data_IF_479127077469
#
_entry.id   IF_479127077469
#
_cell.length_a   1.000
_cell.length_b   1.000
_cell.length_c   1.000
_cell.angle_alpha   90.00
_cell.angle_beta   90.00
_cell.angle_gamma   90.00
#
_symmetry.space_group_name_H-M   'P 1'
#
loop_
_entity.id
_entity.type
_entity.pdbx_description
1 polymer ?
2 non-polymer ?
3 non-polymer ?
4 non-polymer ?
5 water ?
#
# COMPACT_ATOMS: atom_id res chain seq x y z
N UNK A 1 11.11 -8.55 6.21
CA UNK A 1 12.45 -9.02 6.66
C UNK A 1 13.18 -7.91 7.40
N UNK A 2 14.24 -7.38 6.79
CA UNK A 2 14.93 -6.17 7.25
C UNK A 2 15.67 -5.57 6.06
N UNK A 3 16.48 -4.53 6.30
CA UNK A 3 17.19 -3.82 5.23
C UNK A 3 18.64 -4.26 5.07
N UNK A 4 19.00 -5.37 5.72
CA UNK A 4 20.39 -5.88 5.73
C UNK A 4 20.67 -6.74 4.48
N UNK A 5 20.55 -6.10 3.32
CA UNK A 5 20.88 -6.75 2.05
C UNK A 5 21.49 -5.79 1.05
N UNK A 6 22.16 -6.38 0.05
CA UNK A 6 22.88 -5.68 -1.01
C UNK A 6 22.11 -5.83 -2.31
N UNK A 7 22.05 -4.77 -3.10
CA UNK A 7 21.62 -4.92 -4.50
C UNK A 7 22.83 -5.22 -5.31
N UNK A 8 22.91 -6.46 -5.76
CA UNK A 8 24.02 -6.85 -6.64
C UNK A 8 23.84 -6.19 -8.02
N UNK A 9 24.93 -6.16 -8.79
CA UNK A 9 24.95 -5.48 -10.09
C UNK A 9 24.21 -6.29 -11.15
N UNK A 10 22.88 -6.16 -11.14
CA UNK A 10 22.01 -6.82 -12.11
C UNK A 10 21.39 -5.72 -12.98
N UNK A 11 21.85 -5.59 -14.22
CA UNK A 11 21.42 -4.48 -15.08
C UNK A 11 20.94 -5.03 -16.41
N UNK A 12 19.68 -4.81 -16.72
CA UNK A 12 19.08 -5.27 -17.96
C UNK A 12 19.02 -4.11 -18.95
N UNK A 13 19.45 -4.34 -20.18
CA UNK A 13 19.43 -3.28 -21.19
C UNK A 13 18.48 -3.60 -22.34
N UNK A 14 17.98 -2.55 -22.98
CA UNK A 14 17.07 -2.63 -24.13
C UNK A 14 17.19 -1.32 -24.94
N UNK A 15 16.27 -1.12 -25.89
CA UNK A 15 16.24 0.11 -26.69
C UNK A 15 17.42 0.19 -27.64
N UNK A 16 17.93 1.40 -27.86
CA UNK A 16 19.03 1.64 -28.81
C UNK A 16 20.36 1.14 -28.23
N UNK A 17 21.12 0.34 -29.01
CA UNK A 17 22.48 -0.06 -28.60
C UNK A 17 23.26 1.15 -28.11
N UNK A 18 23.87 1.05 -26.94
CA UNK A 18 24.38 2.23 -26.27
C UNK A 18 25.43 3.01 -27.08
N UNK A 19 26.23 2.29 -27.87
CA UNK A 19 27.25 2.93 -28.70
C UNK A 19 26.65 3.85 -29.77
N UNK A 20 25.38 3.67 -30.12
CA UNK A 20 24.77 4.48 -31.16
C UNK A 20 23.84 5.55 -30.59
N UNK A 21 23.42 5.35 -29.34
CA UNK A 21 22.35 6.15 -28.75
C UNK A 21 22.74 7.59 -28.46
N UNK A 22 21.84 8.50 -28.81
CA UNK A 22 21.93 9.92 -28.51
C UNK A 22 21.54 10.20 -27.04
N UNK A 23 20.70 9.32 -26.48
CA UNK A 23 20.12 9.53 -25.16
C UNK A 23 20.01 8.19 -24.44
N UNK A 24 19.81 8.24 -23.13
CA UNK A 24 19.62 7.03 -22.35
C UNK A 24 18.56 7.26 -21.33
N UNK A 25 17.95 6.18 -20.87
CA UNK A 25 16.96 6.30 -19.80
C UNK A 25 17.20 5.20 -18.77
N UNK A 26 17.25 5.59 -17.51
CA UNK A 26 17.36 4.68 -16.38
C UNK A 26 15.94 4.44 -15.88
N UNK A 27 15.46 3.18 -15.95
CA UNK A 27 14.09 2.84 -15.58
C UNK A 27 14.10 2.00 -14.31
N UNK A 28 13.31 2.42 -13.32
CA UNK A 28 13.34 1.81 -11.98
C UNK A 28 11.96 1.24 -11.65
N UNK A 29 11.93 -0.08 -11.49
CA UNK A 29 10.72 -0.82 -11.19
C UNK A 29 10.24 -0.61 -9.78
N UNK A 30 9.00 -0.99 -9.55
CA UNK A 30 8.37 -0.87 -8.26
C UNK A 30 8.55 -2.07 -7.33
N UNK A 31 7.94 -1.99 -6.16
CA UNK A 31 8.06 -3.04 -5.13
C UNK A 31 7.47 -4.36 -5.65
N UNK A 32 8.25 -5.43 -5.55
CA UNK A 32 7.82 -6.74 -6.06
C UNK A 32 7.92 -6.87 -7.57
N UNK A 33 8.49 -5.85 -8.23
CA UNK A 33 8.52 -5.79 -9.68
C UNK A 33 9.83 -6.24 -10.26
N UNK A 34 9.95 -6.16 -11.59
CA UNK A 34 11.17 -6.61 -12.25
C UNK A 34 11.61 -5.62 -13.28
N UNK A 35 12.90 -5.67 -13.61
CA UNK A 35 13.44 -4.85 -14.69
C UNK A 35 12.74 -5.13 -16.03
N UNK A 36 12.52 -6.41 -16.34
CA UNK A 36 11.84 -6.76 -17.61
C UNK A 36 10.45 -6.12 -17.70
N UNK A 37 9.74 -6.10 -16.56
CA UNK A 37 8.43 -5.46 -16.43
C UNK A 37 8.53 -4.00 -16.86
N UNK A 38 9.29 -3.23 -16.08
CA UNK A 38 9.37 -1.77 -16.24
C UNK A 38 9.82 -1.37 -17.66
N UNK A 39 10.70 -2.16 -18.26
CA UNK A 39 11.15 -1.90 -19.64
C UNK A 39 9.97 -1.93 -20.62
N UNK A 40 8.96 -2.75 -20.34
CA UNK A 40 7.83 -2.85 -21.27
C UNK A 40 7.07 -1.52 -21.40
N UNK A 41 7.34 -0.55 -20.51
CA UNK A 41 6.74 0.79 -20.66
C UNK A 41 7.22 1.49 -21.93
N UNK A 42 8.29 0.97 -22.54
CA UNK A 42 8.75 1.53 -23.81
C UNK A 42 7.71 1.35 -24.93
N UNK A 43 6.73 0.49 -24.70
CA UNK A 43 5.65 0.27 -25.66
C UNK A 43 4.68 1.46 -25.72
N UNK A 44 4.67 2.30 -24.68
CA UNK A 44 3.73 3.43 -24.57
C UNK A 44 4.41 4.79 -24.31
N UNK A 45 5.61 4.78 -23.70
CA UNK A 45 6.42 5.97 -23.54
C UNK A 45 7.32 6.19 -24.75
N UNK A 46 7.51 7.46 -25.12
CA UNK A 46 8.37 7.84 -26.26
C UNK A 46 9.84 7.71 -25.86
N UNK A 47 10.38 6.49 -25.94
CA UNK A 47 11.77 6.21 -25.53
C UNK A 47 12.58 5.64 -26.70
N UNK A 48 12.08 5.80 -27.91
CA UNK A 48 12.66 5.09 -29.05
C UNK A 48 14.07 5.55 -29.43
N UNK A 49 14.49 6.73 -28.95
CA UNK A 49 15.87 7.20 -29.17
C UNK A 49 16.83 6.89 -28.01
N UNK A 50 16.31 6.20 -26.98
CA UNK A 50 17.10 5.94 -25.79
C UNK A 50 17.69 4.54 -25.73
N UNK A 51 18.93 4.48 -25.23
CA UNK A 51 19.48 3.25 -24.69
C UNK A 51 18.78 3.08 -23.34
N UNK A 52 18.17 1.93 -23.11
CA UNK A 52 17.38 1.70 -21.89
C UNK A 52 18.17 0.82 -20.93
N UNK A 53 18.39 1.32 -19.71
CA UNK A 53 18.99 0.55 -18.62
C UNK A 53 17.99 0.40 -17.50
N UNK A 54 17.77 -0.83 -17.04
CA UNK A 54 16.85 -1.07 -15.92
C UNK A 54 17.55 -2.00 -14.92
N UNK A 55 18.01 -1.44 -13.77
CA UNK A 55 18.63 -2.33 -12.79
C UNK A 55 17.57 -3.15 -12.09
N UNK A 56 17.92 -4.40 -11.72
CA UNK A 56 16.98 -5.26 -11.03
C UNK A 56 17.28 -5.25 -9.53
N UNK A 57 16.25 -5.01 -8.71
CA UNK A 57 16.43 -5.01 -7.26
C UNK A 57 16.54 -6.44 -6.73
N UNK A 58 17.48 -6.62 -5.81
CA UNK A 58 17.55 -7.84 -5.02
C UNK A 58 16.28 -7.89 -4.18
N UNK A 59 15.72 -9.09 -4.04
CA UNK A 59 14.42 -9.31 -3.38
C UNK A 59 13.25 -8.62 -4.09
N UNK A 60 13.49 -8.22 -5.34
CA UNK A 60 12.52 -7.45 -6.14
C UNK A 60 12.00 -6.22 -5.39
N UNK A 61 12.83 -5.67 -4.50
CA UNK A 61 12.42 -4.54 -3.69
C UNK A 61 13.61 -3.70 -3.30
N UNK A 62 13.56 -2.40 -3.65
CA UNK A 62 14.66 -1.46 -3.35
C UNK A 62 14.98 -1.31 -1.88
N UNK A 63 13.95 -1.33 -1.05
CA UNK A 63 14.15 -1.19 0.41
C UNK A 63 12.89 -1.79 1.07
N UNK A 64 13.02 -2.31 2.30
CA UNK A 64 11.98 -3.22 2.85
C UNK A 64 10.63 -2.62 3.29
N UNK A 65 10.64 -1.35 3.67
CA UNK A 65 9.49 -0.71 4.31
C UNK A 65 8.98 0.47 3.51
N UNK A 66 7.88 1.09 3.98
CA UNK A 66 7.39 2.33 3.38
C UNK A 66 8.55 3.30 3.16
N UNK A 67 8.50 4.03 2.04
CA UNK A 67 9.45 5.11 1.79
C UNK A 67 9.45 6.16 2.90
N UNK A 68 8.35 6.24 3.64
CA UNK A 68 8.27 7.15 4.77
C UNK A 68 8.51 6.57 6.17
N UNK A 69 8.99 5.32 6.23
CA UNK A 69 9.53 4.79 7.47
C UNK A 69 10.76 5.61 7.91
N UNK A 70 11.05 5.65 9.22
CA UNK A 70 12.37 6.20 9.65
C UNK A 70 13.45 5.63 8.79
N UNK A 71 14.23 6.50 8.17
CA UNK A 71 15.09 6.08 7.08
C UNK A 71 16.09 4.99 7.49
N UNK A 72 16.55 5.05 8.74
CA UNK A 72 17.50 4.02 9.20
C UNK A 72 16.93 2.60 9.10
N UNK A 73 15.59 2.46 9.16
CA UNK A 73 14.95 1.14 9.05
C UNK A 73 15.01 0.60 7.64
N UNK A 74 15.29 1.48 6.68
CA UNK A 74 15.44 1.12 5.25
C UNK A 74 16.86 1.03 4.82
N UNK A 75 17.77 1.14 5.78
CA UNK A 75 19.21 1.08 5.54
C UNK A 75 19.76 -0.23 6.08
N UNK A 76 20.78 -0.81 5.42
CA UNK A 76 21.60 -0.31 4.32
C UNK A 76 21.08 -0.57 2.89
N UNK A 77 19.92 -1.19 2.75
CA UNK A 77 19.35 -1.51 1.43
C UNK A 77 19.18 -0.26 0.56
N UNK A 78 18.71 0.83 1.16
CA UNK A 78 18.53 2.09 0.42
C UNK A 78 19.85 2.62 -0.16
N UNK A 79 20.89 2.71 0.69
CA UNK A 79 22.20 3.15 0.23
C UNK A 79 22.69 2.23 -0.88
N UNK A 80 22.43 0.94 -0.72
CA UNK A 80 22.81 -0.02 -1.76
C UNK A 80 22.05 0.25 -3.06
N UNK A 81 20.76 0.54 -2.93
CA UNK A 81 19.94 0.89 -4.11
C UNK A 81 20.49 2.16 -4.81
N UNK A 82 20.81 3.18 -4.01
CA UNK A 82 21.36 4.44 -4.56
C UNK A 82 22.70 4.19 -5.24
N UNK A 83 23.53 3.34 -4.63
CA UNK A 83 24.81 2.97 -5.24
C UNK A 83 24.64 2.33 -6.63
N UNK A 84 23.67 1.44 -6.75
CA UNK A 84 23.44 0.74 -8.01
C UNK A 84 22.96 1.72 -9.11
N UNK A 85 22.06 2.62 -8.75
CA UNK A 85 21.58 3.62 -9.74
C UNK A 85 22.79 4.44 -10.18
N UNK A 86 23.62 4.83 -9.22
CA UNK A 86 24.84 5.58 -9.50
C UNK A 86 25.80 4.83 -10.43
N UNK A 87 25.93 3.52 -10.20
CA UNK A 87 26.74 2.67 -11.11
C UNK A 87 26.20 2.69 -12.54
N UNK A 88 24.87 2.59 -12.67
CA UNK A 88 24.23 2.62 -13.99
C UNK A 88 24.52 3.96 -14.68
N UNK A 89 24.30 5.07 -13.95
CA UNK A 89 24.63 6.41 -14.50
C UNK A 89 26.10 6.50 -14.93
N UNK A 90 27.00 6.03 -14.06
CA UNK A 90 28.42 6.01 -14.39
C UNK A 90 28.71 5.21 -15.66
N UNK A 91 28.09 4.04 -15.80
CA UNK A 91 28.29 3.23 -17.02
C UNK A 91 27.85 3.98 -18.29
N UNK A 92 26.67 4.59 -18.21
CA UNK A 92 26.14 5.36 -19.33
C UNK A 92 27.11 6.49 -19.72
N UNK A 93 27.58 7.24 -18.73
CA UNK A 93 28.51 8.32 -19.04
C UNK A 93 29.81 7.78 -19.63
N UNK A 94 30.26 6.61 -19.18
CA UNK A 94 31.48 6.00 -19.73
C UNK A 94 31.30 5.51 -21.19
N UNK A 95 30.03 5.29 -21.58
CA UNK A 95 29.71 4.90 -22.96
C UNK A 95 29.60 6.13 -23.83
N UNK A 96 29.80 7.31 -23.24
CA UNK A 96 29.85 8.57 -23.98
C UNK A 96 28.54 9.37 -24.08
N UNK A 97 27.55 9.01 -23.26
CA UNK A 97 26.29 9.76 -23.19
C UNK A 97 26.36 10.64 -21.95
N UNK A 98 26.38 11.97 -22.15
CA UNK A 98 26.49 12.93 -21.06
C UNK A 98 25.22 12.97 -20.21
N UNK A 99 25.35 13.40 -18.96
CA UNK A 99 24.20 13.37 -18.02
C UNK A 99 23.01 14.19 -18.54
N UNK A 100 23.29 15.24 -19.32
CA UNK A 100 22.21 16.06 -19.86
C UNK A 100 21.34 15.38 -20.93
N UNK A 101 21.77 14.18 -21.36
CA UNK A 101 21.00 13.32 -22.27
C UNK A 101 20.56 12.05 -21.55
N UNK A 102 20.64 12.04 -20.21
CA UNK A 102 20.21 10.88 -19.43
C UNK A 102 18.88 11.22 -18.76
N UNK A 103 17.91 10.35 -18.98
CA UNK A 103 16.55 10.49 -18.43
C UNK A 103 16.34 9.44 -17.36
N UNK A 104 15.39 9.70 -16.46
CA UNK A 104 15.02 8.72 -15.42
C UNK A 104 13.52 8.53 -15.41
N UNK A 105 13.09 7.28 -15.21
CA UNK A 105 11.66 6.99 -15.13
C UNK A 105 11.41 5.91 -14.09
N UNK A 106 10.49 6.16 -13.17
CA UNK A 106 10.24 5.19 -12.11
C UNK A 106 8.76 5.20 -11.77
N UNK A 107 8.27 4.07 -11.25
CA UNK A 107 6.90 4.00 -10.74
C UNK A 107 6.94 3.59 -9.29
N UNK A 108 6.16 4.29 -8.47
CA UNK A 108 5.95 3.89 -7.07
C UNK A 108 7.28 3.81 -6.31
N UNK A 109 7.65 2.64 -5.77
CA UNK A 109 8.93 2.49 -5.08
C UNK A 109 10.09 2.97 -5.95
N UNK A 110 10.03 2.67 -7.25
CA UNK A 110 11.01 3.15 -8.24
C UNK A 110 10.99 4.66 -8.47
N UNK A 111 9.80 5.27 -8.34
CA UNK A 111 9.69 6.75 -8.47
C UNK A 111 10.35 7.42 -7.25
N UNK A 112 10.13 6.86 -6.07
CA UNK A 112 10.76 7.38 -4.86
C UNK A 112 12.29 7.29 -4.98
N UNK A 113 12.78 6.13 -5.42
CA UNK A 113 14.21 5.94 -5.62
C UNK A 113 14.75 6.91 -6.69
N UNK A 114 13.98 7.11 -7.76
CA UNK A 114 14.33 8.03 -8.82
C UNK A 114 14.54 9.44 -8.24
N UNK A 115 13.56 9.91 -7.46
CA UNK A 115 13.61 11.27 -6.90
C UNK A 115 14.76 11.38 -5.90
N UNK A 116 14.93 10.35 -5.07
CA UNK A 116 15.96 10.40 -4.03
C UNK A 116 17.35 10.41 -4.66
N UNK A 117 17.55 9.58 -5.68
CA UNK A 117 18.85 9.57 -6.34
C UNK A 117 19.17 10.88 -7.06
N UNK A 118 18.21 11.35 -7.84
CA UNK A 118 18.48 12.53 -8.65
C UNK A 118 18.64 13.79 -7.80
N UNK A 119 17.95 13.86 -6.65
CA UNK A 119 17.99 15.02 -5.77
C UNK A 119 19.25 15.01 -4.88
N UNK A 120 19.76 13.82 -4.57
CA UNK A 120 21.08 13.75 -3.91
C UNK A 120 22.21 14.09 -4.87
N UNK A 121 21.92 14.00 -6.17
CA UNK A 121 22.94 14.14 -7.23
C UNK A 121 22.44 15.04 -8.32
N UNK A 122 21.95 16.22 -7.94
CA UNK A 122 21.26 17.11 -8.89
C UNK A 122 22.26 17.73 -9.84
N UNK A 123 21.94 17.64 -11.12
CA UNK A 123 22.70 18.30 -12.17
C UNK A 123 21.76 18.39 -13.36
N UNK A 124 22.27 18.85 -14.50
CA UNK A 124 21.41 18.95 -15.68
C UNK A 124 21.22 17.54 -16.23
N UNK A 125 19.99 17.04 -16.16
CA UNK A 125 19.67 15.75 -16.75
C UNK A 125 18.74 15.98 -17.94
N UNK A 126 18.52 14.94 -18.74
CA UNK A 126 17.57 15.04 -19.84
C UNK A 126 16.14 15.28 -19.37
N UNK A 127 15.74 14.57 -18.32
CA UNK A 127 14.39 14.70 -17.77
C UNK A 127 14.19 13.63 -16.72
N UNK A 128 13.24 13.86 -15.82
CA UNK A 128 13.00 12.94 -14.71
C UNK A 128 11.50 12.71 -14.60
N UNK A 129 11.10 11.43 -14.62
CA UNK A 129 9.68 11.08 -14.57
C UNK A 129 9.42 10.23 -13.33
N UNK A 130 8.65 10.78 -12.39
CA UNK A 130 8.35 10.09 -11.13
C UNK A 130 6.87 9.83 -11.02
N UNK A 131 6.45 8.67 -11.55
CA UNK A 131 5.03 8.27 -11.46
C UNK A 131 4.73 7.78 -10.06
N UNK A 132 3.96 8.57 -9.32
CA UNK A 132 3.52 8.23 -7.94
C UNK A 132 4.67 7.96 -6.99
N UNK A 133 5.43 9.01 -6.70
CA UNK A 133 6.52 8.88 -5.76
C UNK A 133 6.85 10.20 -5.09
N UNK A 134 7.69 10.11 -4.06
CA UNK A 134 8.18 11.27 -3.33
C UNK A 134 9.57 11.02 -2.79
N UNK A 135 10.19 12.07 -2.26
CA UNK A 135 11.49 11.95 -1.61
C UNK A 135 11.35 11.07 -0.34
N UNK A 136 12.45 10.46 0.07
CA UNK A 136 12.41 9.32 1.00
C UNK A 136 12.73 9.71 2.43
N UNK A 137 11.96 9.19 3.39
CA UNK A 137 12.28 9.28 4.83
C UNK A 137 11.11 9.78 5.63
N UNK A 138 10.98 9.32 6.88
CA UNK A 138 9.94 9.86 7.75
C UNK A 138 10.11 11.37 7.88
N UNK A 139 11.36 11.81 8.11
CA UNK A 139 11.73 13.22 8.11
C UNK A 139 12.51 13.46 6.82
N UNK A 140 12.26 14.56 6.11
CA UNK A 140 13.13 14.92 5.01
C UNK A 140 14.46 15.37 5.58
N UNK A 141 15.54 14.81 5.04
CA UNK A 141 16.88 15.20 5.46
C UNK A 141 17.49 16.06 4.36
N UNK A 142 17.26 17.38 4.43
CA UNK A 142 17.64 18.28 3.34
C UNK A 142 19.15 18.29 3.12
N UNK A 143 19.90 17.96 4.18
CA UNK A 143 21.34 17.98 4.08
C UNK A 143 21.94 16.99 3.11
N UNK A 144 21.13 15.99 2.71
CA UNK A 144 21.53 15.01 1.69
C UNK A 144 21.39 15.49 0.24
N UNK A 145 20.69 16.61 0.06
CA UNK A 145 20.34 17.04 -1.28
C UNK A 145 21.31 18.10 -1.77
N UNK A 146 22.02 17.77 -2.84
CA UNK A 146 23.08 18.64 -3.35
C UNK A 146 23.03 18.76 -4.84
N UNK A 147 23.45 19.91 -5.35
CA UNK A 147 23.52 20.11 -6.78
C UNK A 147 22.55 21.17 -7.27
N UNK A 148 22.46 21.31 -8.60
CA UNK A 148 21.48 22.22 -9.20
C UNK A 148 20.94 21.56 -10.45
N UNK A 149 19.63 21.50 -10.60
CA UNK A 149 19.06 20.81 -11.76
C UNK A 149 19.21 21.55 -13.10
N UNK A 150 19.59 22.82 -13.06
CA UNK A 150 19.80 23.61 -14.28
C UNK A 150 18.57 23.51 -15.19
N UNK A 151 17.39 23.55 -14.58
CA UNK A 151 16.12 23.60 -15.33
C UNK A 151 15.70 22.23 -15.89
N UNK A 152 16.32 21.14 -15.41
CA UNK A 152 15.86 19.77 -15.78
C UNK A 152 14.34 19.64 -15.65
N UNK A 153 13.66 19.21 -16.73
CA UNK A 153 12.22 19.01 -16.62
C UNK A 153 11.94 17.79 -15.74
N UNK A 154 11.02 17.93 -14.79
CA UNK A 154 10.65 16.85 -13.87
C UNK A 154 9.13 16.74 -13.86
N UNK A 155 8.62 15.53 -14.02
CA UNK A 155 7.19 15.23 -13.87
C UNK A 155 7.00 14.40 -12.62
N UNK A 156 6.15 14.87 -11.73
CA UNK A 156 5.85 14.15 -10.50
C UNK A 156 4.33 14.07 -10.34
N UNK A 157 3.83 12.85 -10.14
CA UNK A 157 2.40 12.67 -9.97
C UNK A 157 2.08 11.80 -8.78
N UNK A 158 0.83 11.88 -8.35
CA UNK A 158 0.26 10.91 -7.43
C UNK A 158 -1.26 10.96 -7.55
N UNK A 159 -1.92 10.04 -6.89
CA UNK A 159 -3.37 10.09 -6.80
C UNK A 159 -3.76 10.70 -5.47
N UNK A 160 -5.04 11.06 -5.35
CA UNK A 160 -5.54 11.62 -4.12
C UNK A 160 -6.93 11.09 -3.86
N UNK A 161 -7.12 10.44 -2.69
CA UNK A 161 -6.07 10.06 -1.74
C UNK A 161 -5.25 8.86 -2.24
N UNK A 162 -4.11 8.60 -1.62
CA UNK A 162 -3.34 7.38 -1.86
C UNK A 162 -2.68 7.02 -0.54
N UNK A 163 -3.03 5.85 0.03
CA UNK A 163 -2.51 5.46 1.34
C UNK A 163 -1.02 5.15 1.37
N UNK A 164 -0.40 5.04 0.20
CA UNK A 164 1.05 4.80 0.10
C UNK A 164 1.89 6.04 -0.01
N UNK A 165 1.33 7.10 -0.60
CA UNK A 165 2.06 8.35 -0.88
C UNK A 165 1.14 9.50 -0.52
N UNK A 166 1.32 10.11 0.67
CA UNK A 166 0.44 11.24 0.92
C UNK A 166 0.73 12.38 -0.05
N UNK A 167 -0.31 13.12 -0.40
CA UNK A 167 -0.18 14.29 -1.25
C UNK A 167 0.81 15.28 -0.61
N UNK A 168 0.77 15.37 0.73
CA UNK A 168 1.70 16.24 1.46
C UNK A 168 3.17 16.00 1.11
N UNK A 169 3.57 14.73 0.97
CA UNK A 169 4.97 14.42 0.63
C UNK A 169 5.31 14.74 -0.83
N UNK A 170 4.36 14.57 -1.74
CA UNK A 170 4.59 15.01 -3.11
C UNK A 170 4.80 16.55 -3.15
N UNK A 171 3.95 17.29 -2.43
CA UNK A 171 4.09 18.77 -2.30
C UNK A 171 5.46 19.16 -1.76
N UNK A 172 5.88 18.49 -0.69
CA UNK A 172 7.19 18.75 -0.08
C UNK A 172 8.30 18.49 -1.07
N UNK A 173 8.17 17.39 -1.83
CA UNK A 173 9.16 17.00 -2.85
C UNK A 173 9.23 18.06 -3.93
N UNK A 174 8.08 18.52 -4.39
CA UNK A 174 8.03 19.60 -5.39
C UNK A 174 8.76 20.87 -4.88
N UNK A 175 8.49 21.25 -3.64
CA UNK A 175 9.11 22.43 -3.06
C UNK A 175 10.64 22.31 -3.08
N UNK A 176 11.14 21.14 -2.71
CA UNK A 176 12.59 20.91 -2.68
C UNK A 176 13.16 20.91 -4.11
N UNK A 177 12.49 20.20 -5.01
CA UNK A 177 12.91 20.17 -6.44
C UNK A 177 12.95 21.57 -7.04
N UNK A 178 11.92 22.36 -6.75
CA UNK A 178 11.88 23.74 -7.28
C UNK A 178 12.99 24.61 -6.70
N UNK A 179 13.23 24.48 -5.40
CA UNK A 179 14.37 25.16 -4.77
C UNK A 179 15.73 24.81 -5.38
N UNK A 180 15.84 23.59 -5.89
CA UNK A 180 17.08 23.14 -6.53
C UNK A 180 17.07 23.34 -8.02
N UNK A 181 16.12 24.17 -8.48
CA UNK A 181 16.11 24.67 -9.86
C UNK A 181 15.69 23.63 -10.91
N UNK A 182 14.91 22.62 -10.50
CA UNK A 182 14.23 21.79 -11.50
C UNK A 182 13.10 22.61 -12.13
N UNK A 183 12.73 22.25 -13.36
CA UNK A 183 11.48 22.77 -13.99
C UNK A 183 10.37 21.74 -13.73
N UNK A 184 9.59 21.96 -12.66
CA UNK A 184 8.71 20.92 -12.14
C UNK A 184 7.26 21.00 -12.61
N UNK A 185 6.76 19.88 -13.12
CA UNK A 185 5.32 19.69 -13.41
C UNK A 185 4.75 18.70 -12.42
N UNK A 186 3.82 19.17 -11.58
CA UNK A 186 3.21 18.33 -10.56
C UNK A 186 1.77 18.14 -10.95
N UNK A 187 1.32 16.90 -11.00
CA UNK A 187 -0.08 16.63 -11.31
C UNK A 187 -0.61 15.63 -10.31
N UNK A 188 -1.73 16.00 -9.67
CA UNK A 188 -2.38 15.16 -8.69
C UNK A 188 -3.71 14.74 -9.29
N UNK A 189 -3.98 13.44 -9.27
CA UNK A 189 -5.17 12.87 -9.91
C UNK A 189 -6.15 12.35 -8.85
N UNK A 190 -7.16 13.18 -8.51
CA UNK A 190 -8.16 12.82 -7.51
C UNK A 190 -8.84 11.50 -7.91
N UNK A 191 -8.90 10.56 -6.98
CA UNK A 191 -9.61 9.29 -7.20
C UNK A 191 -8.94 8.27 -8.11
N UNK A 192 -7.76 8.58 -8.65
CA UNK A 192 -7.05 7.64 -9.51
C UNK A 192 -6.49 6.49 -8.67
N UNK A 193 -6.62 5.23 -9.16
CA UNK A 193 -6.00 4.10 -8.45
C UNK A 193 -4.48 4.17 -8.50
N UNK A 194 -3.84 3.32 -7.71
CA UNK A 194 -2.38 3.33 -7.59
C UNK A 194 -1.78 2.70 -8.82
N UNK A 195 -1.56 3.51 -9.86
CA UNK A 195 -1.24 2.99 -11.18
C UNK A 195 -0.68 4.11 -12.05
N UNK A 196 -0.24 3.78 -13.26
CA UNK A 196 0.11 4.80 -14.25
C UNK A 196 -1.09 4.97 -15.19
N UNK A 197 -1.75 6.12 -15.10
CA UNK A 197 -2.91 6.41 -15.94
C UNK A 197 -2.47 6.74 -17.38
N UNK A 198 -3.39 6.58 -18.33
CA UNK A 198 -3.09 6.93 -19.73
C UNK A 198 -2.79 8.40 -19.89
N UNK A 199 -3.42 9.23 -19.05
CA UNK A 199 -3.21 10.68 -19.09
C UNK A 199 -1.76 11.04 -18.74
N UNK A 200 -1.21 10.34 -17.75
CA UNK A 200 0.18 10.55 -17.33
C UNK A 200 1.13 10.20 -18.45
N UNK A 201 0.83 9.10 -19.15
CA UNK A 201 1.66 8.65 -20.26
C UNK A 201 1.69 9.70 -21.38
N UNK A 202 0.52 10.19 -21.79
CA UNK A 202 0.42 11.19 -22.86
C UNK A 202 1.11 12.48 -22.43
N UNK A 203 0.88 12.88 -21.19
CA UNK A 203 1.43 14.13 -20.69
C UNK A 203 2.95 14.07 -20.68
N UNK A 204 3.49 12.95 -20.23
CA UNK A 204 4.96 12.79 -20.22
C UNK A 204 5.49 12.80 -21.66
N UNK A 205 4.78 12.15 -22.57
CA UNK A 205 5.25 12.10 -23.97
C UNK A 205 5.27 13.45 -24.65
N UNK A 206 4.33 14.33 -24.25
CA UNK A 206 4.21 15.67 -24.85
C UNK A 206 5.03 16.74 -24.14
N UNK A 207 5.70 16.37 -23.06
CA UNK A 207 6.49 17.31 -22.26
C UNK A 207 7.91 16.80 -22.08
N UNK A 208 8.13 16.01 -21.04
CA UNK A 208 9.48 15.49 -20.72
C UNK A 208 10.12 14.80 -21.93
N UNK A 209 9.32 14.01 -22.65
CA UNK A 209 9.82 13.20 -23.76
C UNK A 209 9.54 13.80 -25.12
N UNK A 210 9.14 15.09 -25.16
CA UNK A 210 8.90 15.80 -26.42
C UNK A 210 10.13 15.74 -27.31
N UNK B 2 -4.82 16.71 8.75
CA UNK B 2 -5.36 15.75 7.72
C UNK B 2 -5.10 14.29 8.12
N UNK B 3 -3.82 13.92 8.26
CA UNK B 3 -3.44 12.57 8.67
C UNK B 3 -3.85 12.26 10.12
N UNK B 4 -3.76 13.28 10.99
CA UNK B 4 -4.21 13.11 12.38
C UNK B 4 -5.71 13.41 12.53
N UNK B 5 -6.47 12.38 12.90
CA UNK B 5 -7.88 12.49 13.25
C UNK B 5 -8.28 11.30 14.13
N UNK B 6 -9.44 11.40 14.74
CA UNK B 6 -10.03 10.28 15.45
C UNK B 6 -11.48 10.11 14.97
N UNK B 7 -12.10 9.02 15.42
CA UNK B 7 -13.47 8.66 15.02
C UNK B 7 -14.49 9.04 16.03
N UNK B 8 -15.50 9.76 15.61
CA UNK B 8 -16.69 9.92 16.46
C UNK B 8 -17.54 8.64 16.52
N UNK B 9 -18.45 8.60 17.48
CA UNK B 9 -19.29 7.43 17.68
C UNK B 9 -20.46 7.51 16.71
N UNK B 10 -20.29 6.88 15.55
CA UNK B 10 -21.35 6.81 14.55
C UNK B 10 -21.53 5.33 14.29
N UNK B 11 -22.67 4.79 14.72
CA UNK B 11 -22.97 3.36 14.55
C UNK B 11 -24.30 3.21 13.81
N UNK B 12 -24.26 2.52 12.66
CA UNK B 12 -25.48 2.20 11.88
C UNK B 12 -25.91 0.78 12.27
N UNK B 13 -27.21 0.59 12.49
CA UNK B 13 -27.71 -0.75 12.79
C UNK B 13 -28.74 -1.20 11.75
N UNK B 14 -28.84 -2.51 11.58
CA UNK B 14 -29.74 -3.12 10.63
C UNK B 14 -30.00 -4.56 11.08
N UNK B 15 -30.63 -5.38 10.24
CA UNK B 15 -30.84 -6.77 10.57
C UNK B 15 -31.89 -6.98 11.67
N UNK B 16 -31.74 -8.07 12.41
CA UNK B 16 -32.68 -8.41 13.48
C UNK B 16 -32.62 -7.37 14.61
N UNK B 17 -33.79 -6.87 15.08
CA UNK B 17 -33.79 -6.01 16.25
C UNK B 17 -33.02 -6.67 17.39
N UNK B 18 -32.09 -5.93 17.99
CA UNK B 18 -31.11 -6.55 18.85
C UNK B 18 -31.74 -7.19 20.09
N UNK B 19 -32.86 -6.65 20.59
CA UNK B 19 -33.54 -7.20 21.78
C UNK B 19 -34.14 -8.60 21.58
N UNK B 20 -34.14 -9.08 20.33
CA UNK B 20 -34.57 -10.47 20.07
C UNK B 20 -33.66 -11.23 19.12
N UNK B 21 -32.42 -10.77 18.96
CA UNK B 21 -31.44 -11.46 18.09
C UNK B 21 -30.63 -12.49 18.88
N UNK B 22 -30.45 -13.67 18.28
CA UNK B 22 -29.55 -14.72 18.78
C UNK B 22 -28.10 -14.26 18.70
N UNK B 23 -27.80 -13.67 17.55
CA UNK B 23 -26.45 -13.42 17.10
C UNK B 23 -26.33 -11.98 16.64
N UNK B 24 -25.09 -11.49 16.53
CA UNK B 24 -24.84 -10.16 16.00
C UNK B 24 -23.64 -10.21 15.13
N UNK B 25 -23.58 -9.30 14.16
CA UNK B 25 -22.38 -9.19 13.35
C UNK B 25 -21.94 -7.72 13.34
N UNK B 26 -20.62 -7.52 13.51
CA UNK B 26 -20.01 -6.21 13.44
C UNK B 26 -19.39 -6.15 12.02
N UNK B 27 -19.85 -5.23 11.19
CA UNK B 27 -19.39 -5.10 9.81
C UNK B 27 -18.57 -3.82 9.62
N UNK B 28 -17.36 -4.00 9.07
CA UNK B 28 -16.38 -2.92 8.96
C UNK B 28 -16.05 -2.62 7.49
N UNK B 29 -16.48 -1.43 7.05
CA UNK B 29 -16.27 -1.00 5.66
C UNK B 29 -14.82 -0.77 5.31
N UNK B 30 -14.54 -0.75 4.01
CA UNK B 30 -13.20 -0.48 3.48
C UNK B 30 -12.87 1.01 3.38
N UNK B 31 -11.65 1.29 2.96
CA UNK B 31 -11.20 2.66 2.75
C UNK B 31 -12.02 3.37 1.65
N UNK B 32 -12.57 4.53 1.97
CA UNK B 32 -13.43 5.27 1.04
C UNK B 32 -14.89 4.83 1.13
N UNK B 33 -15.16 3.87 2.01
CA UNK B 33 -16.47 3.24 2.08
C UNK B 33 -17.33 3.79 3.18
N UNK B 34 -18.55 3.26 3.27
CA UNK B 34 -19.49 3.69 4.30
C UNK B 34 -20.12 2.48 5.01
N UNK B 35 -20.63 2.72 6.22
CA UNK B 35 -21.41 1.72 6.93
C UNK B 35 -22.58 1.20 6.10
N UNK B 36 -23.29 2.10 5.43
CA UNK B 36 -24.42 1.70 4.57
C UNK B 36 -23.98 0.77 3.43
N UNK B 37 -22.82 1.07 2.83
CA UNK B 37 -22.15 0.23 1.84
C UNK B 37 -21.97 -1.20 2.30
N UNK B 38 -21.29 -1.36 3.45
CA UNK B 38 -20.89 -2.68 3.93
C UNK B 38 -22.13 -3.49 4.37
N UNK B 39 -23.13 -2.80 4.92
CA UNK B 39 -24.37 -3.46 5.37
C UNK B 39 -25.09 -4.09 4.17
N UNK B 40 -24.89 -3.52 2.99
CA UNK B 40 -25.54 -4.03 1.78
C UNK B 40 -25.12 -5.46 1.41
N UNK B 41 -23.97 -5.92 1.96
CA UNK B 41 -23.55 -7.31 1.85
C UNK B 41 -24.57 -8.30 2.45
N UNK B 42 -25.52 -7.82 3.26
CA UNK B 42 -26.54 -8.71 3.83
C UNK B 42 -27.43 -9.28 2.71
N UNK B 43 -27.39 -8.66 1.53
CA UNK B 43 -28.15 -9.15 0.39
C UNK B 43 -27.59 -10.47 -0.14
N UNK B 44 -26.30 -10.70 0.12
CA UNK B 44 -25.66 -11.92 -0.38
C UNK B 44 -25.09 -12.82 0.71
N UNK B 45 -24.82 -12.25 1.90
CA UNK B 45 -24.33 -13.03 3.03
C UNK B 45 -25.50 -13.56 3.86
N UNK B 46 -25.32 -14.76 4.42
CA UNK B 46 -26.36 -15.37 5.26
C UNK B 46 -26.36 -14.74 6.66
N UNK B 47 -27.05 -13.62 6.80
CA UNK B 47 -27.02 -12.86 8.06
C UNK B 47 -28.43 -12.74 8.68
N UNK B 48 -29.34 -13.61 8.26
CA UNK B 48 -30.74 -13.48 8.73
C UNK B 48 -30.98 -13.68 10.21
N UNK B 49 -30.08 -14.31 10.93
CA UNK B 49 -30.31 -14.40 12.37
C UNK B 49 -29.40 -13.44 13.15
N UNK B 50 -28.88 -12.42 12.47
CA UNK B 50 -27.99 -11.44 13.11
C UNK B 50 -28.58 -10.05 13.22
N UNK B 51 -28.40 -9.45 14.39
CA UNK B 51 -28.48 -8.00 14.52
C UNK B 51 -27.22 -7.48 13.85
N UNK B 52 -27.35 -6.47 12.99
CA UNK B 52 -26.18 -5.91 12.28
C UNK B 52 -25.77 -4.56 12.85
N UNK B 53 -24.48 -4.43 13.19
CA UNK B 53 -23.88 -3.17 13.65
C UNK B 53 -22.75 -2.80 12.72
N UNK B 54 -22.76 -1.58 12.20
CA UNK B 54 -21.68 -1.14 11.32
C UNK B 54 -21.25 0.28 11.73
N UNK B 55 -20.07 0.41 12.37
CA UNK B 55 -19.62 1.77 12.71
C UNK B 55 -19.15 2.47 11.46
N UNK B 56 -19.32 3.79 11.45
CA UNK B 56 -18.89 4.61 10.31
C UNK B 56 -17.60 5.32 10.65
N UNK B 57 -16.59 5.16 9.79
CA UNK B 57 -15.28 5.81 9.99
C UNK B 57 -15.36 7.26 9.65
N UNK B 58 -14.78 8.10 10.52
CA UNK B 58 -14.50 9.49 10.17
C UNK B 58 -13.58 9.53 8.95
N UNK B 59 -13.86 10.47 8.04
CA UNK B 59 -13.17 10.58 6.74
C UNK B 59 -13.35 9.32 5.87
N UNK B 60 -14.35 8.48 6.18
CA UNK B 60 -14.56 7.22 5.45
C UNK B 60 -13.30 6.32 5.42
N UNK B 61 -12.42 6.45 6.41
CA UNK B 61 -11.15 5.72 6.43
C UNK B 61 -10.69 5.48 7.85
N UNK B 62 -10.45 4.22 8.20
CA UNK B 62 -10.16 3.84 9.59
C UNK B 62 -8.86 4.42 10.07
N UNK B 63 -7.90 4.56 9.16
CA UNK B 63 -6.58 5.13 9.44
C UNK B 63 -6.01 5.67 8.12
N UNK B 64 -5.14 6.69 8.22
CA UNK B 64 -4.76 7.48 7.03
C UNK B 64 -3.92 6.75 5.99
N UNK B 65 -3.05 5.84 6.42
CA UNK B 65 -2.06 5.24 5.51
C UNK B 65 -2.20 3.72 5.38
N UNK B 66 -1.33 3.10 4.57
CA UNK B 66 -1.34 1.64 4.41
C UNK B 66 -1.28 0.95 5.77
N UNK B 67 -2.00 -0.17 5.91
CA UNK B 67 -1.91 -0.94 7.14
C UNK B 67 -0.47 -1.40 7.42
N UNK B 68 0.41 -1.32 6.41
CA UNK B 68 1.78 -1.75 6.58
C UNK B 68 2.80 -0.62 6.73
N UNK B 69 2.30 0.62 6.86
CA UNK B 69 3.12 1.74 7.31
C UNK B 69 3.55 1.56 8.78
N UNK B 70 4.56 2.32 9.24
CA UNK B 70 4.84 2.28 10.68
C UNK B 70 3.57 2.60 11.46
N UNK B 71 3.24 1.79 12.46
CA UNK B 71 1.95 1.90 13.12
C UNK B 71 1.77 3.30 13.73
N UNK B 72 2.86 3.91 14.20
CA UNK B 72 2.78 5.23 14.82
C UNK B 72 2.23 6.29 13.84
N UNK B 73 2.48 6.09 12.54
CA UNK B 73 1.96 7.01 11.52
C UNK B 73 0.45 6.88 11.28
N UNK B 74 -0.13 5.78 11.76
CA UNK B 74 -1.58 5.55 11.66
C UNK B 74 -2.29 5.89 12.97
N UNK B 75 -1.55 6.47 13.90
CA UNK B 75 -2.12 6.89 15.19
C UNK B 75 -2.33 8.40 15.22
N UNK B 76 -3.36 8.89 15.95
CA UNK B 76 -4.26 8.16 16.85
C UNK B 76 -5.50 7.54 16.19
N UNK B 77 -5.61 7.63 14.86
CA UNK B 77 -6.81 7.11 14.16
C UNK B 77 -7.04 5.61 14.41
N UNK B 78 -5.96 4.85 14.38
CA UNK B 78 -6.04 3.39 14.58
C UNK B 78 -6.54 3.04 15.98
N UNK B 79 -5.92 3.63 17.02
CA UNK B 79 -6.38 3.40 18.38
C UNK B 79 -7.84 3.82 18.53
N UNK B 80 -8.21 4.94 17.88
CA UNK B 80 -9.60 5.41 17.97
C UNK B 80 -10.54 4.41 17.29
N UNK B 81 -10.11 3.87 16.16
CA UNK B 81 -10.91 2.86 15.42
C UNK B 81 -11.10 1.59 16.27
N UNK B 82 -10.03 1.14 16.89
CA UNK B 82 -10.07 -0.01 17.79
C UNK B 82 -11.00 0.25 18.99
N UNK B 83 -10.94 1.45 19.57
CA UNK B 83 -11.86 1.86 20.65
C UNK B 83 -13.35 1.82 20.24
N UNK B 84 -13.62 2.31 19.03
CA UNK B 84 -14.95 2.34 18.48
C UNK B 84 -15.51 0.92 18.26
N UNK B 85 -14.70 0.05 17.66
CA UNK B 85 -15.12 -1.37 17.52
C UNK B 85 -15.37 -1.97 18.90
N UNK B 86 -14.48 -1.71 19.86
CA UNK B 86 -14.71 -2.16 21.24
C UNK B 86 -16.03 -1.67 21.82
N UNK B 87 -16.38 -0.41 21.55
CA UNK B 87 -17.66 0.13 22.04
C UNK B 87 -18.85 -0.62 21.44
N UNK B 88 -18.77 -0.88 20.13
CA UNK B 88 -19.81 -1.66 19.44
C UNK B 88 -20.01 -3.03 20.11
N UNK B 89 -18.90 -3.76 20.29
CA UNK B 89 -18.94 -5.04 21.00
C UNK B 89 -19.57 -4.89 22.40
N UNK B 90 -19.15 -3.86 23.17
CA UNK B 90 -19.73 -3.59 24.48
C UNK B 90 -21.26 -3.35 24.41
N UNK B 91 -21.71 -2.62 23.39
CA UNK B 91 -23.16 -2.37 23.23
C UNK B 91 -23.91 -3.67 22.98
N UNK B 92 -23.34 -4.54 22.14
CA UNK B 92 -24.00 -5.83 21.80
C UNK B 92 -24.08 -6.69 23.07
N UNK B 93 -22.98 -6.77 23.82
CA UNK B 93 -22.98 -7.51 25.08
C UNK B 93 -24.01 -6.98 26.08
N UNK B 94 -24.14 -5.65 26.18
CA UNK B 94 -25.10 -5.00 27.07
C UNK B 94 -26.52 -5.33 26.64
N UNK B 95 -26.71 -5.63 25.36
CA UNK B 95 -28.03 -6.04 24.87
C UNK B 95 -28.33 -7.51 25.18
N UNK B 96 -27.33 -8.21 25.68
CA UNK B 96 -27.51 -9.57 26.16
C UNK B 96 -27.04 -10.65 25.20
N UNK B 97 -26.26 -10.27 24.19
CA UNK B 97 -25.69 -11.22 23.26
C UNK B 97 -24.22 -11.43 23.62
N UNK B 98 -23.84 -12.68 23.98
CA UNK B 98 -22.45 -12.95 24.41
C UNK B 98 -21.49 -12.92 23.24
N UNK B 99 -20.21 -12.69 23.53
CA UNK B 99 -19.17 -12.64 22.50
C UNK B 99 -19.11 -13.89 21.62
N UNK B 100 -19.42 -15.06 22.18
CA UNK B 100 -19.42 -16.31 21.39
C UNK B 100 -20.50 -16.32 20.30
N UNK B 101 -21.43 -15.35 20.37
CA UNK B 101 -22.46 -15.17 19.33
C UNK B 101 -22.27 -13.89 18.55
N UNK B 102 -21.08 -13.29 18.67
CA UNK B 102 -20.75 -12.12 17.90
C UNK B 102 -19.79 -12.46 16.77
N UNK B 103 -20.18 -12.02 15.58
CA UNK B 103 -19.44 -12.26 14.36
C UNK B 103 -18.87 -10.95 13.87
N UNK B 104 -17.81 -11.05 13.05
CA UNK B 104 -17.21 -9.89 12.43
C UNK B 104 -17.04 -10.15 10.96
N UNK B 105 -17.24 -9.10 10.16
CA UNK B 105 -16.99 -9.17 8.71
C UNK B 105 -16.45 -7.83 8.24
N UNK B 106 -15.32 -7.87 7.54
CA UNK B 106 -14.75 -6.65 7.04
C UNK B 106 -14.17 -6.86 5.67
N UNK B 107 -14.04 -5.77 4.91
CA UNK B 107 -13.38 -5.85 3.62
C UNK B 107 -12.19 -4.91 3.56
N UNK B 108 -11.07 -5.42 3.07
CA UNK B 108 -9.86 -4.62 2.84
C UNK B 108 -9.46 -3.87 4.13
N UNK B 109 -9.46 -2.53 4.15
CA UNK B 109 -9.08 -1.80 5.38
C UNK B 109 -9.91 -2.28 6.58
N UNK B 110 -11.22 -2.51 6.35
CA UNK B 110 -12.09 -3.03 7.40
C UNK B 110 -11.80 -4.47 7.84
N UNK B 111 -11.24 -5.26 6.92
CA UNK B 111 -10.76 -6.63 7.24
C UNK B 111 -9.48 -6.58 8.09
N UNK B 112 -8.59 -5.64 7.76
CA UNK B 112 -7.37 -5.45 8.57
C UNK B 112 -7.75 -5.00 10.01
N UNK B 113 -8.67 -4.04 10.11
CA UNK B 113 -9.22 -3.61 11.41
C UNK B 113 -9.90 -4.76 12.14
N UNK B 114 -10.67 -5.57 11.40
CA UNK B 114 -11.35 -6.73 12.00
C UNK B 114 -10.33 -7.66 12.66
N UNK B 115 -9.26 -7.97 11.92
CA UNK B 115 -8.23 -8.89 12.41
C UNK B 115 -7.45 -8.26 13.57
N UNK B 116 -7.12 -6.99 13.46
CA UNK B 116 -6.35 -6.31 14.53
C UNK B 116 -7.18 -6.22 15.82
N UNK B 117 -8.47 -5.89 15.69
CA UNK B 117 -9.31 -5.84 16.89
C UNK B 117 -9.47 -7.21 17.55
N UNK B 118 -9.84 -8.22 16.76
CA UNK B 118 -10.17 -9.52 17.33
C UNK B 118 -8.91 -10.21 17.90
N UNK B 119 -7.75 -9.91 17.31
CA UNK B 119 -6.49 -10.55 17.72
C UNK B 119 -5.87 -9.86 18.96
N UNK B 120 -6.08 -8.55 19.08
CA UNK B 120 -5.74 -7.85 20.33
C UNK B 120 -6.69 -8.28 21.49
N UNK B 121 -7.89 -8.73 21.13
CA UNK B 121 -8.94 -9.07 22.10
C UNK B 121 -9.45 -10.49 21.85
N UNK B 122 -8.51 -11.44 21.77
CA UNK B 122 -8.84 -12.80 21.37
C UNK B 122 -9.65 -13.51 22.45
N UNK B 123 -10.72 -14.16 22.01
CA UNK B 123 -11.65 -14.87 22.87
C UNK B 123 -12.53 -15.70 21.93
N UNK B 124 -13.45 -16.49 22.46
CA UNK B 124 -14.36 -17.22 21.57
C UNK B 124 -15.39 -16.28 20.97
N UNK B 125 -15.33 -16.12 19.65
CA UNK B 125 -16.31 -15.31 18.93
C UNK B 125 -17.11 -16.25 18.04
N UNK B 126 -18.21 -15.77 17.49
CA UNK B 126 -19.01 -16.60 16.60
C UNK B 126 -18.27 -16.93 15.31
N UNK B 127 -17.53 -15.97 14.79
CA UNK B 127 -16.76 -16.18 13.56
C UNK B 127 -16.23 -14.87 13.08
N UNK B 128 -15.14 -14.93 12.30
CA UNK B 128 -14.42 -13.75 11.83
C UNK B 128 -14.19 -13.90 10.35
N UNK B 129 -14.67 -12.92 9.60
CA UNK B 129 -14.60 -12.97 8.15
C UNK B 129 -13.75 -11.77 7.70
N UNK B 130 -12.55 -12.06 7.22
CA UNK B 130 -11.62 -11.03 6.79
C UNK B 130 -11.40 -11.12 5.28
N UNK B 131 -12.25 -10.43 4.51
CA UNK B 131 -12.15 -10.41 3.05
C UNK B 131 -11.00 -9.47 2.69
N UNK B 132 -9.88 -10.04 2.25
CA UNK B 132 -8.70 -9.27 1.79
C UNK B 132 -8.14 -8.39 2.90
N UNK B 133 -7.59 -9.03 3.90
CA UNK B 133 -7.04 -8.31 5.05
C UNK B 133 -5.91 -9.04 5.71
N UNK B 134 -5.15 -8.30 6.52
CA UNK B 134 -4.10 -8.86 7.35
C UNK B 134 -3.94 -8.07 8.64
N UNK B 135 -3.23 -8.65 9.60
CA UNK B 135 -2.87 -7.91 10.83
C UNK B 135 -2.08 -6.64 10.51
N UNK B 136 -2.14 -5.66 11.41
CA UNK B 136 -1.71 -4.28 11.12
C UNK B 136 -0.33 -4.00 11.68
N UNK B 137 0.49 -3.38 10.84
CA UNK B 137 1.79 -2.85 11.26
C UNK B 137 2.89 -3.09 10.25
N UNK B 138 3.96 -2.33 10.38
CA UNK B 138 5.10 -2.49 9.51
C UNK B 138 5.73 -3.88 9.74
N UNK B 139 5.93 -4.21 11.02
CA UNK B 139 6.25 -5.57 11.42
C UNK B 139 5.26 -5.89 12.55
N UNK B 140 4.93 -7.15 12.70
CA UNK B 140 3.91 -7.54 13.66
C UNK B 140 4.35 -7.50 15.13
N UNK B 141 3.69 -6.65 15.92
CA UNK B 141 3.99 -6.52 17.34
C UNK B 141 3.21 -7.55 18.15
N UNK B 142 3.79 -8.74 18.28
CA UNK B 142 3.15 -9.90 18.94
C UNK B 142 2.67 -9.62 20.37
N UNK B 143 3.37 -8.74 21.08
CA UNK B 143 3.02 -8.38 22.47
C UNK B 143 1.63 -7.78 22.64
N UNK B 144 1.08 -7.28 21.53
CA UNK B 144 -0.26 -6.68 21.52
C UNK B 144 -1.38 -7.70 21.48
N UNK B 145 -1.02 -8.94 21.13
CA UNK B 145 -2.03 -9.98 20.87
C UNK B 145 -2.14 -10.90 22.06
N UNK B 146 -3.32 -10.92 22.66
CA UNK B 146 -3.50 -11.66 23.89
C UNK B 146 -4.79 -12.40 23.77
N UNK B 147 -4.83 -13.58 24.38
CA UNK B 147 -6.04 -14.36 24.45
C UNK B 147 -5.95 -15.67 23.67
N UNK B 148 -7.01 -16.44 23.75
CA UNK B 148 -7.14 -17.74 23.12
C UNK B 148 -8.45 -17.66 22.34
N UNK B 149 -8.38 -17.87 21.03
CA UNK B 149 -9.61 -17.85 20.22
C UNK B 149 -10.58 -19.02 20.46
N UNK B 150 -10.14 -20.04 21.18
CA UNK B 150 -11.03 -21.16 21.53
C UNK B 150 -11.75 -21.69 20.28
N UNK B 151 -10.98 -21.85 19.20
CA UNK B 151 -11.46 -22.49 17.95
C UNK B 151 -12.40 -21.63 17.13
N UNK B 152 -12.45 -20.32 17.42
CA UNK B 152 -13.25 -19.39 16.62
C UNK B 152 -12.96 -19.63 15.15
N UNK B 153 -14.00 -19.84 14.33
CA UNK B 153 -13.70 -20.00 12.89
C UNK B 153 -13.37 -18.67 12.23
N UNK B 154 -12.31 -18.67 11.44
CA UNK B 154 -11.81 -17.49 10.77
C UNK B 154 -11.63 -17.79 9.28
N UNK B 155 -12.16 -16.89 8.45
CA UNK B 155 -11.94 -16.93 7.01
C UNK B 155 -11.09 -15.73 6.67
N UNK B 156 -9.95 -15.96 6.02
CA UNK B 156 -9.06 -14.89 5.58
C UNK B 156 -8.67 -15.11 4.13
N UNK B 157 -8.81 -14.08 3.32
CA UNK B 157 -8.52 -14.20 1.89
C UNK B 157 -7.69 -13.03 1.42
N UNK B 158 -7.09 -13.19 0.24
CA UNK B 158 -6.62 -12.07 -0.54
C UNK B 158 -6.51 -12.51 -2.00
N UNK B 159 -6.13 -11.57 -2.87
CA UNK B 159 -5.86 -11.89 -4.24
C UNK B 159 -4.35 -12.02 -4.44
N UNK B 160 -3.94 -12.44 -5.63
CA UNK B 160 -2.53 -12.60 -5.94
C UNK B 160 -2.26 -12.31 -7.42
N UNK B 161 -1.55 -11.21 -7.71
CA UNK B 161 -1.06 -10.23 -6.74
C UNK B 161 -2.14 -9.23 -6.35
N UNK B 162 -2.00 -8.69 -5.14
CA UNK B 162 -2.76 -7.52 -4.75
C UNK B 162 -1.76 -6.56 -4.14
N UNK B 163 -1.62 -5.36 -4.71
CA UNK B 163 -0.75 -4.33 -4.14
C UNK B 163 -1.23 -3.84 -2.76
N UNK B 164 -2.52 -4.02 -2.46
CA UNK B 164 -3.09 -3.61 -1.17
C UNK B 164 -2.65 -4.52 -0.04
N UNK B 165 -2.92 -5.82 -0.17
CA UNK B 165 -2.62 -6.81 0.88
C UNK B 165 -1.79 -7.96 0.31
N UNK B 166 -0.48 -7.96 0.58
CA UNK B 166 0.38 -9.02 0.05
C UNK B 166 0.15 -10.39 0.69
N UNK B 167 0.34 -11.44 -0.10
CA UNK B 167 0.18 -12.81 0.36
C UNK B 167 1.01 -13.09 1.62
N UNK B 168 2.24 -12.58 1.66
CA UNK B 168 3.15 -12.77 2.81
C UNK B 168 2.50 -12.36 4.14
N UNK B 169 1.85 -11.20 4.14
CA UNK B 169 1.22 -10.72 5.34
C UNK B 169 -0.03 -11.54 5.70
N UNK B 170 -0.78 -12.03 4.70
CA UNK B 170 -1.89 -12.95 5.03
C UNK B 170 -1.32 -14.22 5.68
N UNK B 171 -0.23 -14.77 5.13
CA UNK B 171 0.34 -15.97 5.75
C UNK B 171 0.83 -15.70 7.19
N UNK B 172 1.53 -14.57 7.38
CA UNK B 172 2.01 -14.20 8.73
C UNK B 172 0.83 -14.13 9.70
N UNK B 173 -0.27 -13.54 9.23
CA UNK B 173 -1.50 -13.44 10.04
C UNK B 173 -2.06 -14.79 10.38
N UNK B 174 -2.17 -15.68 9.37
CA UNK B 174 -2.63 -17.06 9.63
C UNK B 174 -1.78 -17.76 10.71
N UNK B 175 -0.46 -17.63 10.61
CA UNK B 175 0.44 -18.23 11.61
C UNK B 175 0.08 -17.77 13.03
N UNK B 176 -0.11 -16.46 13.18
CA UNK B 176 -0.43 -15.89 14.48
C UNK B 176 -1.78 -16.39 14.97
N UNK B 177 -2.78 -16.33 14.07
CA UNK B 177 -4.12 -16.73 14.42
C UNK B 177 -4.17 -18.20 14.80
N UNK B 178 -3.44 -19.02 14.05
CA UNK B 178 -3.39 -20.48 14.37
C UNK B 178 -2.70 -20.74 15.71
N UNK B 179 -1.62 -20.01 15.97
CA UNK B 179 -0.87 -20.11 17.24
C UNK B 179 -1.77 -19.72 18.41
N UNK B 180 -2.73 -18.83 18.18
CA UNK B 180 -3.71 -18.44 19.20
C UNK B 180 -5.00 -19.22 19.15
N UNK B 181 -4.97 -20.37 18.48
CA UNK B 181 -6.05 -21.37 18.58
C UNK B 181 -7.34 -21.03 17.86
N UNK B 182 -7.24 -20.19 16.81
CA UNK B 182 -8.36 -19.98 15.90
C UNK B 182 -8.43 -21.23 14.99
N UNK B 183 -9.58 -21.44 14.38
CA UNK B 183 -9.73 -22.46 13.33
C UNK B 183 -9.76 -21.68 12.01
N UNK B 184 -8.62 -21.63 11.32
CA UNK B 184 -8.45 -20.70 10.21
C UNK B 184 -8.54 -21.38 8.85
N UNK B 185 -9.32 -20.76 7.95
CA UNK B 185 -9.36 -21.10 6.55
C UNK B 185 -8.78 -19.93 5.79
N UNK B 186 -7.67 -20.17 5.06
CA UNK B 186 -7.01 -19.15 4.25
C UNK B 186 -7.23 -19.50 2.79
N UNK B 187 -7.69 -18.55 1.98
CA UNK B 187 -7.79 -18.79 0.54
C UNK B 187 -7.20 -17.63 -0.23
N UNK B 188 -6.32 -17.94 -1.19
CA UNK B 188 -5.68 -16.93 -1.99
C UNK B 188 -6.23 -17.07 -3.41
N UNK B 189 -6.66 -15.96 -4.00
CA UNK B 189 -7.30 -15.98 -5.31
C UNK B 189 -6.41 -15.33 -6.40
N UNK B 190 -5.62 -16.14 -7.10
CA UNK B 190 -4.74 -15.53 -8.12
C UNK B 190 -5.52 -14.91 -9.26
N UNK B 191 -5.17 -13.66 -9.57
CA UNK B 191 -5.77 -12.94 -10.68
C UNK B 191 -7.11 -12.28 -10.35
N UNK B 192 -7.61 -12.46 -9.11
CA UNK B 192 -8.86 -11.82 -8.73
C UNK B 192 -8.64 -10.32 -8.54
N UNK B 193 -9.56 -9.48 -9.05
CA UNK B 193 -9.48 -8.04 -8.76
C UNK B 193 -9.63 -7.78 -7.25
N UNK B 194 -9.35 -6.54 -6.82
CA UNK B 194 -9.52 -6.15 -5.43
C UNK B 194 -10.98 -5.98 -5.10
N UNK B 195 -11.62 -7.05 -4.65
CA UNK B 195 -13.08 -7.11 -4.55
C UNK B 195 -13.44 -8.35 -3.73
N UNK B 196 -14.70 -8.47 -3.32
CA UNK B 196 -15.18 -9.70 -2.74
C UNK B 196 -15.81 -10.55 -3.84
N UNK B 197 -15.19 -11.70 -4.12
CA UNK B 197 -15.66 -12.57 -5.19
C UNK B 197 -16.85 -13.40 -4.77
N UNK B 198 -17.60 -13.89 -5.76
CA UNK B 198 -18.68 -14.83 -5.53
C UNK B 198 -18.22 -16.08 -4.80
N UNK B 199 -17.02 -16.58 -5.11
CA UNK B 199 -16.51 -17.76 -4.41
C UNK B 199 -16.37 -17.51 -2.91
N UNK B 200 -15.88 -16.31 -2.55
CA UNK B 200 -15.73 -15.93 -1.15
C UNK B 200 -17.07 -15.92 -0.43
N UNK B 201 -18.08 -15.35 -1.07
CA UNK B 201 -19.41 -15.28 -0.48
C UNK B 201 -19.96 -16.69 -0.24
N UNK B 202 -19.84 -17.56 -1.26
CA UNK B 202 -20.35 -18.93 -1.20
C UNK B 202 -19.65 -19.70 -0.07
N UNK B 203 -18.33 -19.57 -0.02
CA UNK B 203 -17.50 -20.25 0.97
C UNK B 203 -17.90 -19.86 2.40
N UNK B 204 -17.98 -18.55 2.63
CA UNK B 204 -18.40 -18.04 3.94
C UNK B 204 -19.81 -18.50 4.33
N UNK B 205 -20.74 -18.43 3.37
CA UNK B 205 -22.13 -18.88 3.62
C UNK B 205 -22.22 -20.35 3.95
N UNK B 206 -21.28 -21.15 3.44
CA UNK B 206 -21.29 -22.59 3.67
C UNK B 206 -20.43 -23.05 4.85
N UNK B 207 -19.80 -22.12 5.54
CA UNK B 207 -18.90 -22.47 6.64
C UNK B 207 -19.20 -21.58 7.84
N UNK B 208 -18.60 -20.39 7.89
CA UNK B 208 -18.76 -19.46 9.03
C UNK B 208 -20.24 -19.16 9.32
N UNK B 209 -20.99 -18.91 8.26
CA UNK B 209 -22.37 -18.47 8.39
C UNK B 209 -23.38 -19.60 8.18
N UNK B 210 -22.89 -20.83 8.03
CA UNK B 210 -23.77 -22.00 7.84
C UNK B 210 -24.80 -22.11 8.96
X LIG C 1 5.15 0.97 -2.04
X LIG C 1 5.48 0.30 -1.05
X LIG C 1 5.18 0.50 -3.20
X LIG C 1 4.69 2.40 -1.82
X LIG C 1 5.85 3.38 -2.04
X LIG C 1 6.42 3.18 -3.34
X LIG C 1 5.38 4.84 -1.95
X LIG C 1 4.88 5.32 -3.31
X LIG C 1 5.60 6.11 -3.97
X LIG C 1 3.77 4.90 -3.70
X LIG C 1 6.98 3.16 -1.06
X LIG C 1 8.13 2.99 -1.52
X LIG C 1 6.71 3.19 0.15
X LIG D 1 12.76 15.20 -24.55
X LIG E 1 -5.88 -0.03 1.44
X LIG E 1 -5.18 0.84 0.86
X LIG E 1 -7.02 0.18 1.93
X LIG E 1 -5.28 -1.41 1.57
X LIG E 1 -5.39 -1.98 2.98
X LIG E 1 -6.77 -2.21 3.29
X LIG E 1 -4.73 -3.35 3.00
X LIG E 1 -5.73 -4.40 2.52
X LIG E 1 -6.29 -5.14 3.37
X LIG E 1 -5.96 -4.47 1.27
X LIG E 1 -4.80 -1.04 4.03
X LIG E 1 -5.45 -0.84 5.09
X LIG E 1 -3.69 -0.48 3.78
X LIG F 1 -28.85 -12.23 3.22
X LIG G 1 4.50 -1.34 2.83
X LIG G 1 5.57 -1.91 2.06
X LIG G 1 4.51 0.17 2.62
X LIG G 1 4.71 0.49 1.24
X LIG G 1 3.18 0.78 3.08
X LIG G 1 2.83 1.89 2.22
#
# INVERSE_FOLDING_TARGET
SNAMYTHSKQIITSGVPVQRAKKAVVMLHGRGGTAADIISLQKVLKLDEMAIYAPQATNNSWYPYSFMAPVQQNQPALDSALALVGEVVAEIEAQGIPAEQIYFAGFSQGACLTLEYTTRNARKYGGIIAFTGGLIGQELAIGNYKGDFKQTPVFISTGNPDPHVPVSRVQESVTILEDMNAAVSQVVYPGRPHTISGDEIQLVNNTILK
SNAMYTHSKQIITSGVPVQRAKKAVVMLHGRGGTAADIISLQKVLKLDEMAIYAPQATNNSWYPYSFMAPVQQNQPALDSALALVGEVVAEIEAQGIPAEQIYFAGFSQGACLTLEYTTRNARKYGGIIAFTGGLIGQELAIGNYKGDFKQTPVFISTGNPDPHVPVSRVQESVTILEDMNAAVSQVVYPGRPHTISGDEIQLVNNTILK
CIT C1 O1 O2 C2 C3 O7 C4 C5 O3 O4 C6 O5 O6
NA NA
CIT C1 O1 O2 C2 C3 O7 C4 C5 O3 O4 C6 O5 O6
NA NA
GOL C1 O1 C2 O2 C3 O3
#
